data_IF_687308418373
#
_entry.id   IF_687308418373
#
_cell.length_a   1.000
_cell.length_b   1.000
_cell.length_c   1.000
_cell.angle_alpha   90.00
_cell.angle_beta   90.00
_cell.angle_gamma   90.00
#
_symmetry.space_group_name_H-M   'P 1'
#
loop_
_entity.id
_entity.type
_entity.pdbx_description
1 polymer ?
#
# COMPACT_ATOMS: atom_id res chain seq x y z
N UNK A 1 7.83 -7.44 -6.79
CA UNK A 1 6.65 -7.68 -6.46
C UNK A 1 5.47 -6.92 -7.09
N UNK A 2 4.60 -7.20 -7.67
CA UNK A 2 3.50 -6.49 -8.50
C UNK A 2 2.23 -6.45 -7.98
N UNK A 3 1.84 -6.92 -6.94
CA UNK A 3 0.24 -6.50 -6.58
C UNK A 3 0.53 -7.43 -4.88
N UNK A 4 0.09 -6.53 -4.50
CA UNK A 4 -0.12 -6.46 -2.48
C UNK A 4 -1.44 -7.50 -2.37
N UNK A 5 -1.75 -8.23 -1.63
CA UNK A 5 -3.05 -8.96 -1.60
C UNK A 5 -3.49 -8.73 0.19
N UNK A 6 -4.43 -9.27 0.28
CA UNK A 6 -5.46 -8.81 1.96
C UNK A 6 -4.19 -9.34 2.57
N UNK A 7 -4.34 -8.55 3.97
CA UNK A 7 -3.90 -8.67 5.17
C UNK A 7 -4.73 -9.58 5.83
N UNK A 8 -6.17 -10.28 5.57
CA UNK A 8 -6.95 -11.32 6.54
C UNK A 8 -7.03 -12.25 4.89
N UNK A 9 -6.65 -12.26 3.57
CA UNK A 9 -6.82 -13.52 2.96
C UNK A 9 -5.53 -13.49 1.85
N UNK A 10 -4.19 -14.04 1.62
CA UNK A 10 -3.26 -14.33 0.53
C UNK A 10 -3.75 -14.36 -1.03
N UNK A 11 -4.88 -14.71 -1.30
CA UNK A 11 -5.27 -15.19 -2.27
C UNK A 11 -6.12 -13.90 -2.87
N UNK A 12 -6.78 -12.98 -2.11
CA UNK A 12 -7.16 -11.70 -2.42
C UNK A 12 -6.60 -10.31 -2.28
N UNK A 13 -7.13 -9.81 -3.52
CA UNK A 13 -5.84 -8.56 -3.56
C UNK A 13 -6.34 -7.73 -2.42
N UNK A 14 -5.70 -6.85 -2.14
CA UNK A 14 -5.77 -5.64 -1.31
C UNK A 14 -6.80 -4.36 -1.49
N UNK A 15 -8.11 -4.56 -1.14
CA UNK A 15 -8.81 -3.61 -1.69
C UNK A 15 -9.62 -2.31 -0.94
N UNK A 16 -9.86 -1.06 -0.91
CA UNK A 16 -10.41 0.09 -0.27
C UNK A 16 -11.38 -0.27 -0.13
N UNK A 17 -12.46 -1.16 -0.92
CA UNK A 17 -14.15 -1.57 -0.52
C UNK A 17 -13.79 -2.50 0.22
N UNK A 18 -12.63 -3.17 0.80
CA UNK A 18 -13.12 -4.54 1.73
C UNK A 18 -14.20 -3.66 2.99
N UNK A 19 -15.15 -4.49 3.41
CA UNK A 19 -15.67 -3.82 4.43
C UNK A 19 -14.90 -4.08 5.92
N UNK A 20 -13.54 -4.84 5.99
CA UNK A 20 -12.60 -4.71 7.22
C UNK A 20 -11.42 -4.29 7.17
N UNK A 21 -11.16 -2.78 8.13
CA UNK A 21 -10.51 -2.68 7.57
C UNK A 21 -9.02 -3.23 8.04
N UNK A 22 -9.02 -4.54 8.82
CA UNK A 22 -7.57 -5.22 9.50
C UNK A 22 -7.37 -5.79 7.66
N UNK A 23 -7.80 -5.61 6.71
CA UNK A 23 -7.71 -6.53 5.34
C UNK A 23 -6.61 -5.44 4.46
N UNK A 24 -6.28 -4.40 4.73
CA UNK A 24 -5.87 -3.29 4.50
C UNK A 24 -4.58 -2.28 5.38
N UNK A 25 -3.99 -1.78 4.71
CA UNK A 25 -3.03 -0.39 5.79
C UNK A 25 -2.98 0.64 4.67
N UNK A 26 -3.63 1.43 5.12
CA UNK A 26 -4.02 2.86 4.86
C UNK A 26 -2.98 4.16 4.96
N UNK A 27 -2.59 4.97 3.88
CA UNK A 27 -1.92 6.07 3.86
C UNK A 27 -1.30 7.03 5.33
N UNK A 28 -3.12 7.05 5.92
CA UNK A 28 -3.48 7.45 6.95
C UNK A 28 -2.82 7.12 8.58
N UNK A 29 -2.97 5.63 8.40
CA UNK A 29 -2.45 4.72 9.64
C UNK A 29 -1.99 5.45 10.45
N UNK A 30 -2.48 5.47 11.43
CA UNK A 30 -0.97 5.51 12.44
C UNK A 30 -0.50 4.35 12.80
N UNK A 31 1.03 4.94 13.33
CA UNK A 31 2.03 3.48 14.36
C UNK A 31 0.99 2.45 14.57
N UNK A 32 0.42 2.47 16.07
CA UNK A 32 -0.81 1.61 16.86
C UNK A 32 -1.22 1.11 15.96
N UNK A 33 -1.96 1.73 14.71
CA UNK A 33 -3.03 0.88 13.53
C UNK A 33 -2.20 -0.03 13.23
N UNK A 34 -1.08 0.36 12.42
CA UNK A 34 -0.19 -0.43 11.54
C UNK A 34 0.28 -1.21 12.35
N UNK A 35 1.22 -1.68 13.49
CA UNK A 35 1.38 -2.23 14.35
C UNK A 35 -0.02 -3.70 14.45
N UNK A 36 -0.67 -3.18 14.94
CA UNK A 36 -2.13 -3.74 15.21
C UNK A 36 -2.70 -4.71 13.59
N UNK A 37 -2.72 -3.77 13.01
CA UNK A 37 -3.33 -4.76 11.74
C UNK A 37 -2.12 -5.94 10.85
N UNK A 38 -1.08 -5.14 10.99
CA UNK A 38 0.32 -6.33 10.57
C UNK A 38 0.23 -7.84 11.90
N UNK A 39 0.03 -6.85 12.98
CA UNK A 39 0.22 -8.53 14.08
C UNK A 39 -1.06 -9.18 13.79
N UNK A 40 -2.57 -8.84 13.62
CA UNK A 40 -3.36 -9.73 13.22
C UNK A 40 -3.86 -10.03 12.18
N UNK A 41 -2.76 -9.68 10.81
CA UNK A 41 -2.40 -10.23 9.56
C UNK A 41 -2.28 -11.89 9.56
N UNK A 42 -3.35 -12.51 8.69
CA UNK A 42 -3.12 -14.04 8.22
C UNK A 42 -2.02 -14.07 8.23
N UNK A 43 -1.84 -15.85 8.94
CA UNK A 43 -1.18 -16.41 8.66
C UNK A 43 -0.96 -17.88 8.63
N UNK A 44 -0.31 -18.69 8.13
CA UNK A 44 -0.38 -20.54 8.73
C UNK A 44 0.65 -20.73 9.73
N UNK A 45 0.20 -22.12 10.54
CA UNK A 45 1.21 -22.65 11.75
C UNK A 45 2.58 -22.80 12.16
N UNK A 46 2.86 -22.52 10.32
CA UNK A 46 4.76 -23.15 9.98
C UNK A 46 5.50 -22.29 10.30
N UNK A 47 6.31 -22.35 10.70
CA UNK A 47 7.09 -21.13 10.31
C UNK A 47 7.78 -21.03 9.44
N UNK A 48 8.42 -19.12 9.30
CA UNK A 48 8.69 -18.94 8.33
C UNK A 48 9.52 -19.75 7.11
N UNK A 49 9.29 -19.72 5.84
CA UNK A 49 9.97 -20.19 5.40
C UNK A 49 11.36 -20.39 4.53
N UNK A 50 12.66 -21.21 4.51
CA UNK A 50 13.63 -21.30 4.72
C UNK A 50 14.55 -21.23 2.76
N UNK A 51 13.12 -21.37 1.90
CA UNK A 51 13.93 -21.52 0.91
C UNK A 51 12.52 -20.85 0.09
N UNK A 52 12.55 -20.45 -1.35
CA UNK A 52 11.39 -20.11 -2.35
C UNK A 52 10.30 -21.01 -2.44
N UNK A 53 11.04 -22.58 -2.33
CA UNK A 53 9.74 -23.75 -2.95
C UNK A 53 8.45 -23.79 -1.69
N UNK A 54 9.17 -23.51 -0.37
CA UNK A 54 8.34 -23.78 0.49
C UNK A 54 7.24 -22.32 0.90
N UNK A 55 7.41 -21.48 -0.09
CA UNK A 55 6.08 -21.02 -0.56
C UNK A 55 4.84 -21.38 -1.35
N UNK A 56 5.27 -22.16 -2.00
CA UNK A 56 4.15 -23.12 -2.32
C UNK A 56 2.88 -23.39 -2.08
N UNK A 57 1.95 -22.86 -1.97
CA UNK A 57 0.65 -23.20 -1.37
C UNK A 57 0.58 -22.48 0.24
N UNK A 58 1.41 -21.23 0.58
CA UNK A 58 1.52 -20.38 1.50
C UNK A 58 1.02 -19.37 1.33
N UNK A 59 0.28 -18.27 0.51
CA UNK A 59 -0.20 -17.30 -0.10
C UNK A 59 0.09 -15.91 1.02
N UNK A 60 -0.11 -16.29 2.04
CA UNK A 60 -0.38 -15.20 3.19
C UNK A 60 1.23 -15.31 3.46
N UNK A 61 2.25 -16.02 3.98
CA UNK A 61 3.86 -16.10 3.71
C UNK A 61 4.26 -15.18 2.60
N UNK A 62 3.77 -15.64 2.00
CA UNK A 62 4.16 -15.16 0.43
C UNK A 62 4.02 -13.40 0.09
N UNK A 63 2.67 -13.08 0.65
CA UNK A 63 2.59 -11.82 0.56
C UNK A 63 3.38 -10.63 1.69
N UNK A 64 3.28 -11.45 2.61
CA UNK A 64 3.85 -10.68 3.70
C UNK A 64 5.24 -10.28 3.35
N UNK A 65 6.07 -11.26 2.92
CA UNK A 65 7.51 -11.93 2.53
C UNK A 65 7.44 -11.02 1.27
N UNK A 66 6.69 -10.40 0.59
CA UNK A 66 6.63 -9.98 -0.59
C UNK A 66 6.57 -8.23 -0.08
N UNK A 67 5.96 -7.67 0.56
CA UNK A 67 5.65 -6.42 1.04
C UNK A 67 7.01 -6.19 1.52
N UNK A 68 7.65 -6.73 2.47
CA UNK A 68 8.93 -6.63 2.96
C UNK A 68 10.00 -6.59 2.45
N UNK A 69 10.18 -7.30 1.52
CA UNK A 69 11.05 -7.16 0.36
C UNK A 69 11.28 -6.11 -0.88
N UNK A 70 9.47 -5.70 -0.93
CA UNK A 70 9.88 -4.16 -1.61
C UNK A 70 9.95 -3.39 -0.59
N UNK A 71 10.01 -3.24 0.44
CA UNK A 71 10.08 -1.88 1.58
C UNK A 71 11.20 -1.75 1.62
N UNK A 72 11.84 -3.14 1.64
CA UNK A 72 13.05 -2.95 1.63
C UNK A 72 14.27 -2.90 0.59
N UNK A 73 13.80 -3.32 -0.85
CA UNK A 73 14.26 -2.78 -2.03
C UNK A 73 15.35 -4.45 -1.82
N UNK A 74 15.12 -5.18 -1.78
CA UNK A 74 15.71 -6.12 -1.98
C UNK A 74 15.05 -8.13 -2.42
N UNK A 75 15.57 -8.70 -3.00
CA UNK A 75 14.86 -9.76 -3.50
C UNK A 75 14.41 -10.47 -2.45
N UNK A 76 13.51 -11.33 -3.01
CA UNK A 76 12.37 -12.04 -1.87
C UNK A 76 13.26 -13.32 -1.06
N UNK A 77 14.25 -14.01 -2.22
CA UNK A 77 15.54 -14.69 -1.52
C UNK A 77 16.25 -14.25 -0.41
N UNK A 78 16.89 -12.77 -0.22
CA UNK A 78 17.18 -12.07 0.95
C UNK A 78 16.49 -11.86 1.80
N UNK A 79 15.14 -11.72 1.57
CA UNK A 79 14.23 -11.65 2.98
C UNK A 79 14.10 -13.48 3.25
N UNK A 80 13.73 -13.91 2.69
CA UNK A 80 13.66 -15.62 2.96
C UNK A 80 14.89 -15.71 3.92
N UNK A 81 15.76 -15.52 3.45
CA UNK A 81 17.05 -15.84 4.59
C UNK A 81 17.17 -15.33 5.47
N UNK A 82 16.96 -14.43 5.59
CA UNK A 82 17.13 -12.98 7.06
C UNK A 82 16.04 -14.07 8.14
N UNK A 83 15.19 -14.71 7.68
CA UNK A 83 13.98 -15.16 8.34
C UNK A 83 13.31 -16.40 8.30
N UNK A 84 14.56 -17.02 8.04
CA UNK A 84 15.04 -18.86 8.05
C UNK A 84 13.92 -19.58 8.99
N UNK A 85 13.44 -19.87 8.90
CA UNK A 85 13.12 -20.98 10.11
C UNK A 85 12.04 -20.46 11.14
N UNK A 86 12.65 -18.53 11.39
CA UNK A 86 12.01 -18.22 12.57
C UNK A 86 10.59 -18.21 12.77
N UNK A 87 10.18 -18.16 13.44
CA UNK A 87 8.44 -17.65 14.01
C UNK A 87 7.88 -16.25 13.27
N UNK A 88 6.66 -16.43 12.94
CA UNK A 88 5.92 -15.27 12.15
C UNK A 88 5.70 -14.21 13.14
N UNK A 89 5.76 -14.39 14.55
CA UNK A 89 5.68 -13.33 15.64
C UNK A 89 6.67 -12.13 15.47
N UNK A 90 8.31 -12.96 15.44
CA UNK A 90 9.20 -12.27 15.13
C UNK A 90 9.26 -11.33 13.77
N UNK A 91 8.88 -12.00 12.59
CA UNK A 91 8.85 -11.65 11.17
C UNK A 91 7.96 -10.10 11.06
N UNK A 92 6.73 -10.02 12.07
CA UNK A 92 5.92 -8.91 12.04
C UNK A 92 6.08 -8.14 12.48
N UNK A 93 7.35 -8.43 13.81
CA UNK A 93 7.38 -6.83 13.90
C UNK A 93 8.40 -6.30 12.96
N UNK A 94 9.60 -6.75 12.52
CA UNK A 94 10.23 -6.38 11.60
C UNK A 94 9.71 -5.68 10.34
N UNK A 95 8.33 -6.62 9.75
CA UNK A 95 7.76 -6.05 8.80
C UNK A 95 6.95 -4.91 9.31
N UNK A 96 6.53 -4.62 10.51
CA UNK A 96 5.70 -3.46 11.02
C UNK A 96 7.04 -2.24 11.05
N UNK A 97 8.02 -2.69 11.26
CA UNK A 97 9.05 -1.44 11.68
C UNK A 97 9.08 -0.98 10.27
N UNK A 98 9.32 -1.74 9.45
CA UNK A 98 9.41 -1.49 7.71
C UNK A 98 8.31 -0.31 7.39
N UNK A 99 7.32 -1.01 7.24
CA UNK A 99 5.66 -0.59 6.68
C UNK A 99 5.83 0.72 7.93
N UNK A 100 5.98 0.85 8.82
CA UNK A 100 5.53 2.01 9.85
C UNK A 100 7.29 3.44 9.55
N UNK A 101 7.89 2.76 9.19
CA UNK A 101 9.31 3.36 8.21
C UNK A 101 8.82 4.24 7.40
N UNK A 102 8.01 3.51 6.46
CA UNK A 102 7.44 3.97 4.97
C UNK A 102 6.14 4.98 5.12
N UNK A 103 5.30 4.35 5.94
CA UNK A 103 3.85 5.12 5.55
C UNK A 103 3.97 6.18 6.82
N UNK A 104 4.65 6.32 7.78
CA UNK A 104 4.58 7.63 9.07
C UNK A 104 5.27 9.07 8.43
N UNK A 105 6.34 8.78 7.57
CA UNK A 105 6.28 10.37 6.69
C UNK A 105 4.92 10.72 6.15
N UNK A 106 4.80 10.12 5.28
CA UNK A 106 3.25 10.29 3.92
C UNK A 106 2.49 10.53 5.19
N UNK A 107 2.18 10.01 6.03
CA UNK A 107 0.46 10.08 6.92
C UNK A 107 1.05 10.99 7.76
N UNK A 108 1.74 11.67 7.86
CA UNK A 108 1.93 13.13 8.51
C UNK A 108 2.07 14.67 7.31
N UNK A 109 2.73 14.35 6.46
CA UNK A 109 2.37 15.02 5.28
C UNK A 109 0.84 15.36 4.65
N UNK A 110 0.43 14.13 4.65
CA UNK A 110 -1.08 14.13 4.50
C UNK A 110 -2.08 14.66 5.22
N UNK A 111 -1.84 14.65 6.86
CA UNK A 111 -2.18 15.02 7.57
C UNK A 111 -2.20 16.84 7.55
N UNK A 112 -0.56 17.10 7.60
CA UNK A 112 -0.40 18.71 7.51
C UNK A 112 -1.35 19.26 6.08
N UNK A 113 -1.25 18.77 5.02
CA UNK A 113 -2.32 19.29 4.21
C UNK A 113 -3.38 19.87 4.24
N UNK A 114 -3.93 18.49 4.54
CA UNK A 114 -5.37 18.24 5.16
C UNK A 114 -6.15 19.41 6.11
N UNK A 115 -4.68 19.56 7.00
CA UNK A 115 -5.19 21.09 8.25
C UNK A 115 -5.17 22.18 6.70
N UNK A 116 -4.72 22.11 6.00
CA UNK A 116 -4.70 23.95 5.31
C UNK A 116 -5.08 23.34 3.43
N UNK A 117 -6.78 23.61 4.35
CA UNK A 117 -7.89 23.22 2.86
C UNK A 117 -7.60 24.66 2.35
N UNK A 118 -7.28 26.08 2.19
CA UNK A 118 -6.78 26.85 1.58
C UNK A 118 -5.61 26.65 0.60
N UNK A 119 -4.48 25.79 0.95
CA UNK A 119 -3.46 25.38 0.07
C UNK A 119 -4.08 24.41 -1.06
N UNK A 120 -4.76 23.87 -0.65
CA UNK A 120 -5.55 22.64 -1.49
C UNK A 120 -6.58 23.08 -2.09
N UNK A 121 -7.13 24.48 -2.04
CA UNK A 121 -7.97 24.70 -2.82
C UNK A 121 -7.63 25.62 -3.81
N UNK A 122 -6.39 26.17 -3.48
CA UNK A 122 -5.23 27.05 -4.62
C UNK A 122 -4.39 26.09 -5.82
N UNK A 123 -3.80 24.87 -5.09
CA UNK A 123 -3.92 23.92 -6.10
C UNK A 123 -5.07 23.45 -6.97
N UNK A 124 -6.12 23.21 -6.39
CA UNK A 124 -7.09 22.86 -7.41
C UNK A 124 -7.60 23.55 -8.10
N UNK A 125 -7.85 25.22 -7.69
CA UNK A 125 -8.15 26.03 -8.70
C UNK A 125 -7.29 26.78 -9.69
N UNK A 126 -5.84 26.36 -9.23
CA UNK A 126 -4.83 26.35 -10.26
C UNK A 126 -5.03 25.43 -11.60
N UNK A 127 -4.74 23.95 -11.11
CA UNK A 127 -5.17 22.59 -11.71
C UNK A 127 -6.17 22.45 -12.53
N UNK A 128 -7.61 23.34 -12.33
CA UNK A 128 -8.63 22.96 -12.96
C UNK A 128 -8.68 24.32 -14.12
N UNK A 129 -7.67 25.19 -13.86
CA UNK A 129 -8.02 26.24 -15.04
C UNK A 129 -6.85 25.95 -16.01
N UNK A 130 -6.06 25.30 -15.82
CA UNK A 130 -5.22 24.28 -17.06
C UNK A 130 -5.82 23.91 -17.37
N UNK A 131 -6.70 22.89 -17.15
CA UNK A 131 -7.16 21.70 -17.95
C UNK A 131 -8.37 22.10 -18.40
N UNK A 132 -9.16 23.35 -17.98
CA UNK A 132 -10.20 24.08 -18.56
C UNK A 132 -9.52 24.57 -19.82
N UNK A 133 -8.43 25.38 -20.07
CA UNK A 133 -7.77 26.17 -21.40
C UNK A 133 -8.11 25.48 -22.24
N UNK A 134 -7.03 23.83 -22.06
CA UNK A 134 -6.83 23.19 -22.79
C UNK A 134 -8.58 22.33 -23.34
N UNK A 135 -8.97 21.67 -21.93
CA UNK A 135 -10.88 21.16 -22.76
C UNK A 135 -11.81 22.57 -23.64
N UNK A 136 -11.47 23.28 -23.61
CA UNK A 136 -12.22 24.48 -23.87
C UNK A 136 -11.57 24.60 -25.21
N UNK A 137 -10.98 24.58 -25.98
CA UNK A 137 -10.02 24.79 -26.69
C UNK A 137 -10.30 23.88 -27.86
N UNK A 138 -10.22 22.31 -27.47
CA UNK A 138 -10.70 20.95 -28.25
C UNK A 138 -12.41 20.84 -28.06
N UNK A 139 -12.95 21.63 -26.94
CA UNK A 139 -14.71 21.42 -27.55
C UNK A 139 -15.26 22.77 -28.73
N UNK A 140 -14.15 23.68 -28.39
CA UNK A 140 -14.43 24.91 -29.55
C UNK A 140 -14.40 23.81 -30.70
N UNK A 141 -12.70 24.03 -31.09
CA UNK A 141 -13.31 22.50 -32.70
C UNK A 141 -14.21 21.97 -32.77
N UNK A 142 -14.31 20.89 -31.71
CA UNK A 142 -15.60 19.75 -31.55
C UNK A 142 -16.34 20.63 -32.46
N UNK A 143 -17.01 21.63 -32.20
CA UNK A 143 -18.29 22.25 -31.92
C UNK A 143 -18.00 22.93 -33.46
N UNK A 144 -17.39 23.31 -33.74
CA UNK A 144 -17.29 24.39 -35.00
C UNK A 144 -17.02 23.21 -36.41
N UNK A 145 -16.69 21.84 -36.13
CA UNK A 145 -16.57 20.79 -36.92
C UNK A 145 -17.98 19.88 -37.14
N UNK A 146 -18.77 20.13 -36.26
CA UNK A 146 -20.24 18.96 -36.10
C UNK A 146 -21.15 20.69 -36.03
N UNK A 147 -21.12 21.73 -36.10
CA UNK A 147 -21.75 22.76 -36.96
C UNK A 147 -22.49 22.88 -35.46
N UNK A 148 -21.98 23.21 -34.28
CA UNK A 148 -22.44 24.10 -33.44
C UNK A 148 -22.25 25.25 -32.47
#
# INVERSE_FOLDING_TARGET
>A
FSRIMSLKDGLKKMSKSDPSDLSRINLTDEKDVISNKIKKAKTDPKPMPTNIKDLVGRPEAENLLGIYSSLKNQGLEKSITEFNGKQFSEFKEKLSEAVIGKIEPISKEIKKLLNDERYIDEILLDGSEKADKIATQKIKKIKELVGF
#
